data_IF_488284204570
#
_entry.id   IF_488284204570
#
_cell.length_a   1.000
_cell.length_b   1.000
_cell.length_c   1.000
_cell.angle_alpha   90.00
_cell.angle_beta   90.00
_cell.angle_gamma   90.00
#
_symmetry.space_group_name_H-M   'P 1'
#
loop_
_entity.id
_entity.type
_entity.pdbx_description
1 polymer ?
#
# COMPACT_ATOMS: atom_id res chain seq x y z
N UNK A 1 -11.67 -9.94 16.35
CA UNK A 1 -12.26 -9.37 15.44
C UNK A 1 -11.11 -8.47 15.07
N UNK A 2 -10.36 -7.06 15.90
CA UNK A 2 -9.22 -6.04 15.81
C UNK A 2 -8.32 -6.81 15.20
N UNK A 3 -7.57 -7.72 15.40
CA UNK A 3 -6.41 -7.94 14.95
C UNK A 3 -6.66 -8.55 12.80
N UNK A 4 -7.85 -9.16 12.68
CA UNK A 4 -8.10 -9.48 11.63
C UNK A 4 -8.57 -8.22 10.86
N UNK A 5 -9.31 -7.48 10.91
CA UNK A 5 -9.39 -6.09 10.21
C UNK A 5 -7.99 -5.48 10.24
N UNK A 6 -6.91 -5.32 11.01
CA UNK A 6 -5.50 -4.55 10.37
C UNK A 6 -5.13 -5.46 9.60
N UNK A 7 -5.10 -6.80 9.76
CA UNK A 7 -4.79 -7.56 8.66
C UNK A 7 -5.45 -7.25 7.37
N UNK A 8 -6.92 -7.30 7.27
CA UNK A 8 -7.43 -6.86 6.41
C UNK A 8 -7.13 -6.29 5.44
N UNK A 9 -7.32 -4.36 6.39
CA UNK A 9 -6.80 -3.22 5.34
C UNK A 9 -5.56 -3.27 5.24
N UNK A 10 -4.60 -3.78 5.93
CA UNK A 10 -3.26 -3.49 5.67
C UNK A 10 -2.58 -4.28 4.27
N UNK A 11 -3.26 -5.00 4.02
CA UNK A 11 -3.13 -6.29 2.70
C UNK A 11 -4.46 -5.35 1.58
N UNK A 12 -4.97 -4.74 1.76
CA UNK A 12 -6.17 -4.25 0.66
C UNK A 12 -5.06 -2.77 0.43
N UNK A 13 -4.55 -1.99 1.41
CA UNK A 13 -4.00 -0.64 1.45
C UNK A 13 -2.33 -1.06 0.51
N UNK A 14 -1.96 -2.40 0.59
CA UNK A 14 -0.43 -2.75 0.10
C UNK A 14 -0.78 -2.91 -1.07
N UNK A 15 -1.89 -4.13 -1.41
CA UNK A 15 -2.09 -4.14 -3.08
C UNK A 15 -2.65 -2.79 -3.72
N UNK A 16 -3.53 -1.70 -3.39
CA UNK A 16 -3.92 -0.70 -4.29
C UNK A 16 -2.96 0.29 -4.34
N UNK A 17 -1.73 -0.03 -3.22
CA UNK A 17 -0.25 0.77 -3.60
C UNK A 17 0.35 0.33 -4.42
N UNK A 18 0.21 -1.05 -4.69
CA UNK A 18 1.56 -2.09 -5.73
C UNK A 18 0.66 -1.33 -7.38
N UNK A 19 -0.68 -1.81 -7.16
CA UNK A 19 -1.42 -1.91 -8.27
C UNK A 19 -1.36 0.05 -8.84
N UNK A 20 -1.28 0.53 -8.16
CA UNK A 20 -1.29 2.33 -8.10
C UNK A 20 0.35 2.40 -8.88
N UNK A 21 1.41 1.70 -8.11
CA UNK A 21 2.72 1.75 -8.54
C UNK A 21 3.14 1.61 -10.12
N UNK A 22 2.43 0.18 -10.70
CA UNK A 22 2.23 -0.71 -11.36
C UNK A 22 1.28 0.07 -13.12
N UNK A 23 0.47 0.73 -12.66
CA UNK A 23 -0.42 1.86 -13.38
C UNK A 23 0.74 2.73 -13.69
N UNK A 24 1.05 3.74 -12.63
CA UNK A 24 2.12 4.85 -12.74
C UNK A 24 3.24 4.51 -13.60
N UNK A 25 4.01 3.45 -13.44
CA UNK A 25 5.09 2.65 -14.15
C UNK A 25 4.57 2.35 -15.93
N UNK A 26 3.17 2.23 -16.12
CA UNK A 26 2.60 1.58 -17.40
C UNK A 26 2.08 2.98 -17.56
N UNK A 27 2.57 3.93 -17.23
CA UNK A 27 1.94 4.80 -18.40
C UNK A 27 0.04 4.98 -18.65
N UNK A 28 -0.34 4.25 -17.88
CA UNK A 28 -1.60 4.45 -17.77
C UNK A 28 -2.46 5.19 -16.61
N UNK A 29 -1.65 5.71 -15.74
CA UNK A 29 -1.85 7.24 -14.96
C UNK A 29 -1.56 8.24 -15.51
N UNK A 30 -0.85 8.32 -16.62
CA UNK A 30 0.35 9.01 -16.80
C UNK A 30 -0.33 10.66 -17.56
N UNK A 31 -1.35 10.82 -17.96
CA UNK A 31 -1.92 12.31 -18.06
C UNK A 31 -3.63 12.47 -17.84
N UNK A 32 -4.25 12.85 -16.65
CA UNK A 32 -5.33 13.17 -16.22
C UNK A 32 -5.12 14.75 -16.73
N UNK A 33 -5.12 14.62 -18.48
CA UNK A 33 -5.48 16.11 -18.92
C UNK A 33 -6.83 16.74 -18.60
N UNK A 34 -7.52 16.15 -17.80
CA UNK A 34 -8.87 17.07 -17.50
C UNK A 34 -8.57 17.83 -16.33
N UNK A 35 -7.77 17.41 -15.43
CA UNK A 35 -8.14 18.00 -14.05
C UNK A 35 -6.45 19.09 -13.98
N UNK A 36 -5.78 19.17 -14.70
CA UNK A 36 -4.27 20.12 -15.19
C UNK A 36 -3.43 19.78 -13.52
N UNK A 37 -3.77 18.72 -12.83
CA UNK A 37 -2.97 18.24 -11.80
C UNK A 37 -1.52 17.71 -12.43
N UNK A 38 -0.52 18.11 -12.45
CA UNK A 38 0.73 17.43 -12.96
C UNK A 38 1.27 17.34 -11.08
N UNK A 39 0.65 16.13 -10.70
CA UNK A 39 1.36 15.38 -9.72
C UNK A 39 2.03 14.53 -10.81
N UNK A 40 3.50 15.16 -11.13
CA UNK A 40 3.99 14.32 -12.09
C UNK A 40 4.12 12.48 -11.33
N UNK A 41 4.26 11.50 -12.08
CA UNK A 41 4.37 10.34 -11.65
C UNK A 41 5.86 9.93 -10.82
N UNK A 42 6.87 10.85 -10.93
CA UNK A 42 8.13 11.22 -10.00
C UNK A 42 7.62 11.80 -8.49
N UNK A 43 6.79 12.51 -8.20
CA UNK A 43 5.86 12.41 -7.44
C UNK A 43 5.29 11.64 -6.04
N UNK A 44 4.31 11.16 -7.13
CA UNK A 44 3.55 9.78 -6.68
C UNK A 44 4.03 8.69 -6.16
N UNK A 45 5.20 7.82 -6.95
CA UNK A 45 5.89 7.02 -6.74
C UNK A 45 6.40 6.38 -5.70
N UNK A 46 7.03 7.75 -5.08
CA UNK A 46 8.04 7.60 -3.59
C UNK A 46 6.71 7.37 -2.41
N UNK A 47 5.78 8.61 -2.68
CA UNK A 47 4.75 8.12 -1.71
C UNK A 47 3.90 6.49 -1.43
N UNK A 48 3.54 6.04 -3.04
CA UNK A 48 3.37 4.59 -3.00
C UNK A 48 4.28 4.01 -2.85
N UNK A 49 5.62 4.10 -2.54
CA UNK A 49 6.77 3.48 -2.09
C UNK A 49 6.79 3.01 -0.34
N UNK A 50 6.82 4.56 -0.35
CA UNK A 50 6.55 5.11 1.39
C UNK A 50 5.37 3.96 1.94
N UNK A 51 4.00 4.01 1.12
CA UNK A 51 2.48 3.33 2.14
C UNK A 51 3.15 1.66 1.90
N UNK A 52 3.98 1.37 0.80
CA UNK A 52 3.87 0.02 0.83
C UNK A 52 4.70 -0.39 1.97
N UNK A 53 5.74 0.42 2.12
CA UNK A 53 6.91 -0.03 3.61
C UNK A 53 5.89 -0.11 4.51
N UNK A 54 5.11 0.74 5.15
CA UNK A 54 4.51 0.68 6.29
C UNK A 54 3.63 -0.53 6.45
N UNK A 55 2.89 -0.72 5.51
CA UNK A 55 1.93 -1.76 5.20
C UNK A 55 2.38 -2.89 5.46
N UNK A 56 3.60 -3.20 4.76
CA UNK A 56 4.53 -4.38 4.86
C UNK A 56 5.21 -4.44 6.59
N UNK A 57 5.32 -3.38 7.31
CA UNK A 57 5.66 -3.53 8.76
C UNK A 57 4.31 -3.84 9.53
N UNK A 58 2.87 -3.37 9.21
CA UNK A 58 2.10 -3.64 10.23
C UNK A 58 1.74 -4.88 9.61
N UNK A 59 1.76 -5.58 8.20
CA UNK A 59 1.53 -6.48 8.32
C UNK A 59 2.56 -7.64 9.23
N UNK A 60 3.83 -7.82 9.01
CA UNK A 60 4.74 -8.17 10.27
C UNK A 60 4.13 -8.67 11.59
N UNK A 61 4.45 -7.13 12.10
CA UNK A 61 4.17 -7.02 13.31
C UNK A 61 2.97 -8.04 13.94
N UNK A 62 1.67 -7.80 13.33
CA UNK A 62 0.38 -8.20 13.37
C UNK A 62 0.57 -9.92 13.27
N UNK A 63 0.92 -10.20 12.56
CA UNK A 63 1.50 -11.99 11.81
C UNK A 63 2.05 -12.24 13.37
N UNK A 64 3.53 -11.51 13.86
CA UNK A 64 4.26 -11.77 14.80
C UNK A 64 3.16 -11.64 16.26
N UNK A 65 2.28 -10.88 16.18
CA UNK A 65 1.75 -11.17 17.79
C UNK A 65 0.67 -12.09 17.27
N UNK A 66 0.06 -12.28 16.15
CA UNK A 66 -0.71 -13.77 15.64
C UNK A 66 0.14 -14.94 16.54
N UNK A 67 1.51 -14.80 15.72
CA UNK A 67 1.67 -16.44 16.30
C UNK A 67 2.45 -16.78 17.61
N UNK A 68 2.65 -15.26 18.21
CA UNK A 68 2.63 -15.08 19.92
C UNK A 68 1.68 -15.48 20.27
N UNK A 69 0.33 -15.21 20.12
CA UNK A 69 -0.60 -15.56 20.97
C UNK A 69 -0.83 -17.07 20.59
N UNK A 70 -0.79 -18.07 19.05
CA UNK A 70 -0.86 -18.93 18.84
C UNK A 70 -0.13 -20.22 19.67
N UNK A 71 0.83 -19.78 20.09
CA UNK A 71 1.92 -20.90 20.62
C UNK A 71 1.92 -21.00 22.46
N UNK A 72 0.75 -19.90 22.76
CA UNK A 72 0.34 -20.42 24.16
C UNK A 72 -0.46 -21.19 24.33
#
# INVERSE_FOLDING_TARGET
>A
MIVGIFLGVSLAVFLAASLLMLTGASGLVQDNIITGSVIGNTGLRPYLAFIIVISLAVLYFTFGYLKKRMNY
#
